data_IF_143897503698
#
_entry.id   IF_143897503698
#
_cell.length_a   1.000
_cell.length_b   1.000
_cell.length_c   1.000
_cell.angle_alpha   90.00
_cell.angle_beta   90.00
_cell.angle_gamma   90.00
#
_symmetry.space_group_name_H-M   'P 1'
#
loop_
_entity.id
_entity.type
_entity.pdbx_description
1 polymer ?
#
# COMPACT_ATOMS: atom_id res chain seq x y z
N UNK A 1 5.18 3.22 12.72
CA UNK A 1 5.45 3.33 11.57
C UNK A 1 6.63 3.05 10.97
N UNK A 2 7.39 2.38 10.13
CA UNK A 2 8.34 2.54 9.27
C UNK A 2 8.23 2.58 8.33
N UNK A 3 8.85 3.83 7.87
CA UNK A 3 9.37 4.65 6.38
C UNK A 3 10.28 3.96 5.56
N UNK A 4 9.09 3.09 4.68
CA UNK A 4 9.79 2.72 3.87
C UNK A 4 10.78 3.19 2.57
N UNK A 5 9.43 4.07 2.21
CA UNK A 5 9.76 5.57 1.03
C UNK A 5 9.42 7.01 1.70
N UNK A 6 10.64 7.59 1.75
CA UNK A 6 11.18 9.03 2.48
C UNK A 6 10.25 9.69 1.44
N UNK A 7 9.71 11.27 2.51
CA UNK A 7 8.70 11.51 1.45
C UNK A 7 9.01 12.79 0.27
N UNK A 8 10.38 12.65 0.14
CA UNK A 8 11.13 13.21 -1.31
C UNK A 8 10.91 12.32 -2.54
N UNK A 9 10.33 10.65 -2.22
CA UNK A 9 10.72 9.76 -2.54
C UNK A 9 8.96 9.79 -3.52
N UNK A 10 8.65 9.57 -2.26
CA UNK A 10 6.72 9.74 -2.61
C UNK A 10 6.25 10.83 -3.63
N UNK A 11 6.77 11.98 -3.22
CA UNK A 11 6.63 13.40 -4.36
C UNK A 11 7.20 12.67 -6.03
N UNK A 12 7.85 12.04 -5.81
CA UNK A 12 8.68 11.46 -7.27
C UNK A 12 7.86 10.60 -7.32
N UNK A 13 7.64 9.49 -6.89
CA UNK A 13 6.75 8.64 -7.21
C UNK A 13 5.19 9.25 -7.78
N UNK A 14 4.45 10.14 -7.25
CA UNK A 14 3.36 10.14 -7.53
C UNK A 14 3.36 10.91 -8.72
N UNK A 15 4.56 11.98 -8.95
CA UNK A 15 4.94 12.44 -10.43
C UNK A 15 4.93 11.16 -11.15
N UNK A 16 5.78 10.16 -11.01
CA UNK A 16 6.31 9.27 -11.95
C UNK A 16 5.13 8.13 -12.34
N UNK A 17 4.14 7.93 -11.72
CA UNK A 17 3.18 7.18 -11.68
C UNK A 17 2.07 7.75 -12.64
N UNK A 18 1.73 9.12 -13.31
CA UNK A 18 1.25 9.53 -14.12
C UNK A 18 1.81 9.38 -15.74
N UNK A 19 3.35 8.52 -15.48
CA UNK A 19 3.83 8.77 -16.78
C UNK A 19 4.89 7.29 -17.09
N UNK A 20 5.09 6.48 -16.17
CA UNK A 20 5.18 5.05 -16.38
C UNK A 20 4.74 4.45 -16.99
N UNK A 21 4.94 3.88 -18.63
CA UNK A 21 4.58 2.96 -19.51
C UNK A 21 4.25 1.55 -18.74
N UNK A 22 2.82 0.96 -18.38
CA UNK A 22 2.26 0.01 -18.34
C UNK A 22 1.58 -0.85 -19.34
N UNK A 23 2.01 -1.85 -19.91
CA UNK A 23 0.76 -2.47 -20.37
C UNK A 23 0.38 -3.93 -20.01
N UNK A 24 -1.18 -3.47 -19.83
CA UNK A 24 -1.70 -4.65 -18.65
C UNK A 24 -1.64 -6.18 -19.62
N UNK A 25 -0.65 -5.98 -20.99
CA UNK A 25 -0.97 -7.71 -21.36
C UNK A 25 0.10 -8.66 -20.68
N UNK A 26 -0.66 -9.61 -20.31
CA UNK A 26 0.05 -10.78 -18.89
C UNK A 26 1.20 -11.45 -19.91
N UNK A 27 1.70 -11.67 -21.15
CA UNK A 27 2.46 -11.76 -21.45
C UNK A 27 3.89 -10.78 -21.49
N UNK A 28 3.38 -9.70 -20.92
CA UNK A 28 4.57 -8.77 -21.93
C UNK A 28 4.94 -7.41 -19.99
N UNK A 29 3.87 -8.06 -19.25
CA UNK A 29 3.93 -7.49 -17.91
C UNK A 29 4.92 -8.33 -17.00
N UNK A 30 6.33 -7.62 -16.38
CA UNK A 30 6.89 -8.03 -15.92
C UNK A 30 7.28 -8.91 -14.75
N UNK A 31 6.67 -10.23 -14.83
CA UNK A 31 7.10 -11.15 -13.44
C UNK A 31 7.75 -10.49 -12.03
N UNK A 32 8.91 -9.91 -12.85
CA UNK A 32 9.94 -9.87 -11.68
C UNK A 32 9.52 -7.96 -11.22
N UNK A 33 8.52 -7.51 -11.39
CA UNK A 33 8.14 -6.23 -10.88
C UNK A 33 8.74 -5.02 -12.21
N UNK A 34 8.22 -4.04 -11.46
CA UNK A 34 8.62 -2.27 -12.36
C UNK A 34 9.51 -2.06 -11.77
N UNK A 35 10.80 -1.26 -11.89
CA UNK A 35 11.61 -0.21 -11.35
C UNK A 35 11.71 0.91 -12.12
N UNK A 36 11.09 2.15 -11.14
CA UNK A 36 10.68 3.44 -11.45
C UNK A 36 12.45 3.81 -11.98
N UNK A 37 12.55 4.71 -12.42
CA UNK A 37 13.56 6.09 -12.71
C UNK A 37 14.73 6.36 -11.37
N UNK A 38 13.38 6.72 -10.27
CA UNK A 38 13.75 7.03 -8.79
C UNK A 38 14.74 5.54 -8.19
N UNK A 39 14.51 4.75 -9.20
CA UNK A 39 15.20 3.58 -7.91
C UNK A 39 13.87 2.42 -7.11
N UNK A 40 12.82 3.34 -7.29
CA UNK A 40 11.46 2.51 -6.13
C UNK A 40 11.25 1.49 -6.94
N UNK A 41 10.67 0.77 -6.55
CA UNK A 41 10.21 -0.41 -7.68
C UNK A 41 9.09 -1.37 -7.22
N UNK A 42 8.11 -1.52 -7.90
CA UNK A 42 7.21 -1.72 -7.63
C UNK A 42 7.41 -3.88 -7.77
N UNK A 43 6.48 -4.57 -6.96
CA UNK A 43 6.66 -5.84 -7.20
C UNK A 43 5.49 -6.52 -7.69
N UNK A 44 5.47 -7.30 -8.61
CA UNK A 44 4.22 -8.05 -9.56
C UNK A 44 3.43 -8.86 -8.65
N UNK A 45 2.29 -8.80 -8.32
CA UNK A 45 1.60 -10.07 -7.40
C UNK A 45 0.47 -10.33 -8.14
N UNK A 46 0.34 -11.35 -8.03
CA UNK A 46 -1.13 -12.13 -8.40
C UNK A 46 -2.30 -11.92 -7.63
N UNK A 47 -3.14 -11.24 -7.67
CA UNK A 47 -4.33 -11.04 -6.29
C UNK A 47 -5.23 -12.09 -6.22
N UNK A 48 -5.99 -12.56 -8.01
CA UNK A 48 -6.76 -13.96 -8.05
C UNK A 48 -6.44 -14.46 -9.18
N UNK A 49 -7.26 -15.28 -10.03
CA UNK A 49 -7.12 -16.29 -11.34
C UNK A 49 -6.70 -15.24 -11.97
N UNK A 50 -7.78 -14.00 -12.49
CA UNK A 50 -7.31 -13.50 -13.20
C UNK A 50 -7.25 -11.97 -13.16
N UNK A 51 -6.50 -11.44 -11.91
CA UNK A 51 -6.36 -10.04 -11.70
C UNK A 51 -5.04 -9.87 -10.95
N UNK A 52 -3.95 -9.30 -11.65
CA UNK A 52 -2.88 -8.95 -11.31
C UNK A 52 -2.62 -7.31 -11.22
N UNK A 53 -1.77 -7.21 -10.11
CA UNK A 53 -1.22 -6.13 -9.97
C UNK A 53 0.32 -6.26 -9.71
N UNK A 54 1.00 -4.46 -9.63
CA UNK A 54 2.19 -4.18 -9.17
C UNK A 54 1.78 -3.53 -7.81
N UNK A 55 2.55 -3.43 -6.85
CA UNK A 55 2.17 -3.74 -5.45
C UNK A 55 3.78 -2.83 -4.79
N UNK A 56 3.83 -1.79 -4.27
CA UNK A 56 4.73 -1.16 -3.35
C UNK A 56 4.23 -0.73 -1.92
N UNK A 57 4.82 -1.30 -1.41
CA UNK A 57 4.82 -1.07 0.60
C UNK A 57 5.71 0.45 0.23
N UNK A 58 5.25 1.17 1.45
CA UNK A 58 5.57 3.05 1.55
C UNK A 58 5.78 3.17 2.88
N UNK A 59 5.43 2.41 4.03
CA UNK A 59 5.42 2.50 5.31
C UNK A 59 4.66 0.61 5.69
N UNK A 60 5.20 0.33 6.49
CA UNK A 60 5.07 -0.84 7.46
C UNK A 60 4.72 -0.63 8.79
N UNK A 61 4.12 -1.21 9.68
CA UNK A 61 3.83 -0.99 11.21
C UNK A 61 5.44 -2.00 11.85
N UNK A 62 5.55 -2.24 12.67
CA UNK A 62 6.89 -3.20 13.59
C UNK A 62 5.44 -4.39 13.73
N UNK A 63 5.76 -5.95 13.34
CA UNK A 63 5.40 -7.26 13.50
C UNK A 63 4.97 -7.35 15.11
N UNK A 64 3.31 -6.67 15.18
CA UNK A 64 2.70 -6.73 16.07
C UNK A 64 3.20 -7.77 17.49
N UNK A 65 3.21 -9.01 16.84
CA UNK A 65 2.91 -10.34 17.54
C UNK A 65 4.36 -10.96 17.82
N UNK A 66 5.57 -10.41 17.06
CA UNK A 66 6.52 -10.32 16.88
C UNK A 66 7.31 -9.45 18.37
N UNK A 67 6.75 -8.40 18.37
CA UNK A 67 7.18 -7.68 19.43
C UNK A 67 6.48 -7.55 20.42
N UNK A 68 5.22 -8.65 21.14
CA UNK A 68 4.69 -9.11 22.19
C UNK A 68 5.10 -10.12 22.56
N UNK A 69 5.56 -11.29 21.24
CA UNK A 69 6.18 -12.40 22.26
C UNK A 69 7.89 -12.09 22.52
N UNK A 70 8.45 -11.23 22.16
CA UNK A 70 9.63 -10.56 22.64
C UNK A 70 9.87 -9.77 24.01
N UNK A 71 8.36 -9.66 24.24
CA UNK A 71 8.07 -8.47 25.04
C UNK A 71 8.49 -6.88 24.77
N UNK A 72 8.62 -6.60 23.61
CA UNK A 72 9.08 -5.49 22.76
C UNK A 72 8.24 -4.93 22.91
N UNK A 73 8.31 -3.28 22.89
CA UNK A 73 7.16 -2.16 23.04
C UNK A 73 6.41 -1.80 24.31
N UNK A 74 5.32 -1.06 24.27
CA UNK A 74 4.73 -0.08 25.15
C UNK A 74 3.56 -0.66 25.46
N UNK A 75 3.06 -1.92 25.35
CA UNK A 75 1.36 -2.64 25.56
C UNK A 75 1.12 -2.66 26.50
N UNK A 76 0.00 -2.68 26.51
CA UNK A 76 -0.94 -2.49 28.09
C UNK A 76 -1.06 -4.14 28.48
N UNK A 77 -1.47 -4.03 29.47
CA UNK A 77 -2.13 -5.43 30.08
C UNK A 77 -2.99 -5.89 29.13
N UNK A 78 -4.10 -5.42 28.87
CA UNK A 78 -5.52 -5.64 27.90
C UNK A 78 -5.38 -6.07 26.98
N UNK A 79 -3.73 -4.95 25.71
CA UNK A 79 -3.49 -5.02 24.67
C UNK A 79 -2.80 -6.75 24.50
N UNK A 80 -2.32 -7.29 25.64
CA UNK A 80 -1.55 -8.74 26.08
C UNK A 80 -2.40 -9.36 26.17
N UNK A 81 -3.43 -9.54 27.15
CA UNK A 81 -4.28 -10.26 27.26
C UNK A 81 -5.42 -10.62 25.63
N UNK A 82 -5.46 -9.49 25.53
CA UNK A 82 -6.28 -9.36 23.87
C UNK A 82 -5.42 -8.71 22.59
N UNK A 83 -4.64 -9.44 21.78
CA UNK A 83 -3.86 -9.52 21.08
C UNK A 83 -4.36 -8.12 19.79
N UNK A 84 -5.85 -8.62 19.45
CA UNK A 84 -6.70 -7.98 18.63
C UNK A 84 -6.67 -6.77 18.83
N UNK A 85 -6.83 -6.29 20.25
CA UNK A 85 -6.93 -4.45 20.26
C UNK A 85 -5.45 -3.96 19.90
N UNK A 86 -4.40 -4.93 20.03
CA UNK A 86 -3.15 -3.84 19.87
C UNK A 86 -3.22 -3.26 18.21
N UNK A 87 -3.45 -5.17 17.78
CA UNK A 87 -3.58 -4.93 16.09
C UNK A 87 -4.90 -3.91 15.64
N UNK A 88 -5.56 -3.54 15.71
CA UNK A 88 -7.06 -2.63 16.13
C UNK A 88 -5.90 -0.88 15.85
N UNK A 89 -5.34 -0.90 17.09
CA UNK A 89 -4.30 -0.08 17.35
C UNK A 89 -3.86 0.11 15.78
N UNK A 90 -2.91 -0.65 15.53
CA UNK A 90 -1.77 -0.27 14.52
C UNK A 90 -2.27 -0.36 13.21
N UNK A 91 -3.93 -0.48 13.03
CA UNK A 91 -4.78 -0.19 11.77
C UNK A 91 -5.04 1.08 11.81
N UNK A 92 -5.81 1.64 12.91
CA UNK A 92 -6.15 3.27 13.14
C UNK A 92 -4.81 3.79 12.70
N UNK A 93 -3.27 3.53 13.05
CA UNK A 93 -2.23 4.40 12.66
C UNK A 93 -1.85 4.35 11.29
N UNK A 94 -2.45 3.03 11.33
CA UNK A 94 -1.87 3.10 9.63
C UNK A 94 -2.78 3.84 8.41
N UNK A 95 -4.32 3.75 8.80
CA UNK A 95 -5.63 4.82 8.09
C UNK A 95 -4.94 6.23 8.39
N UNK A 96 -4.49 6.65 9.52
CA UNK A 96 -3.67 8.00 9.63
C UNK A 96 -2.93 8.17 8.68
N UNK A 97 -2.09 7.54 8.03
CA UNK A 97 -0.76 7.70 7.41
C UNK A 97 -1.50 7.55 6.15
N UNK A 98 -2.24 6.61 5.83
CA UNK A 98 -2.78 6.20 4.58
C UNK A 98 -3.99 7.35 4.45
N UNK A 99 -4.39 8.04 4.96
CA UNK A 99 -5.16 10.08 5.31
C UNK A 99 -3.87 11.19 4.86
N UNK A 100 -2.87 11.25 5.40
CA UNK A 100 -2.43 11.78 4.73
C UNK A 100 -1.50 11.47 3.37
N UNK A 101 -1.31 10.19 3.25
CA UNK A 101 -0.29 10.02 1.64
C UNK A 101 -1.43 10.41 0.90
N UNK A 102 -3.22 10.32 1.10
CA UNK A 102 -3.69 10.22 0.00
C UNK A 102 -3.77 12.20 -0.29
N UNK A 103 -3.67 12.63 0.90
CA UNK A 103 -3.47 14.57 0.66
C UNK A 103 -2.79 14.23 -0.45
N UNK A 104 -1.16 13.46 -0.15
CA UNK A 104 -0.08 14.01 -0.80
C UNK A 104 -0.14 13.35 -2.10
N UNK A 105 -1.15 12.87 -2.30
CA UNK A 105 -1.33 12.25 -3.91
C UNK A 105 -2.10 12.90 -4.73
N UNK A 106 -3.18 13.58 -4.25
CA UNK A 106 -4.22 14.63 -4.07
C UNK A 106 -3.50 16.01 -5.17
N UNK A 107 -2.65 15.95 -4.20
CA UNK A 107 -1.95 17.35 -4.95
C UNK A 107 -1.41 17.26 -5.79
N UNK A 108 -1.33 15.90 -6.51
CA UNK A 108 -0.32 15.44 -8.22
C UNK A 108 -1.52 15.25 -8.83
N UNK A 109 -2.02 14.16 -8.45
CA UNK A 109 -2.99 13.12 -9.17
C UNK A 109 -4.26 13.98 -9.48
N UNK A 110 -5.03 15.09 -8.89
CA UNK A 110 -6.21 15.31 -8.56
C UNK A 110 -7.00 14.79 -7.52
N UNK A 111 -8.07 15.27 -7.36
CA UNK A 111 -9.28 14.01 -6.56
C UNK A 111 -9.39 12.99 -7.09
N UNK A 112 -9.38 12.08 -6.19
CA UNK A 112 -9.74 10.18 -6.43
C UNK A 112 -11.11 10.51 -6.84
N UNK A 113 -11.75 9.65 -7.26
CA UNK A 113 -12.90 8.76 -7.83
C UNK A 113 -13.30 7.86 -6.70
N UNK A 114 -12.83 7.50 -6.30
CA UNK A 114 -13.37 6.24 -4.69
C UNK A 114 -12.52 6.58 -3.65
N UNK A 115 -12.84 6.68 -2.33
CA UNK A 115 -12.63 6.82 -1.04
C UNK A 115 -12.68 5.93 0.05
N UNK A 116 -13.44 5.11 -0.96
CA UNK A 116 -13.66 3.47 0.50
C UNK A 116 -12.83 2.65 0.44
N UNK A 117 -12.13 2.34 1.67
CA UNK A 117 -11.22 2.02 2.08
C UNK A 117 -9.85 1.99 1.51
N UNK A 118 -9.60 3.22 1.86
CA UNK A 118 -8.34 3.76 0.79
C UNK A 118 -8.92 4.98 -0.53
N UNK A 119 -7.70 4.78 -1.25
CA UNK A 119 -8.06 6.37 -2.32
C UNK A 119 -7.95 5.39 -3.61
N UNK A 120 -8.75 5.84 -4.97
CA UNK A 120 -8.54 5.32 -5.98
C UNK A 120 -8.43 6.27 -7.14
N UNK A 121 -7.73 6.15 -8.26
CA UNK A 121 -7.43 7.02 -9.05
C UNK A 121 -7.71 6.52 -10.70
N UNK A 122 -9.06 6.25 -11.37
CA UNK A 122 -9.48 6.01 -12.41
C UNK A 122 -8.56 6.44 -13.94
N UNK A 123 -7.24 5.89 -14.03
CA UNK A 123 -7.07 6.52 -15.70
C UNK A 123 -7.16 5.82 -17.02
N UNK A 124 -7.07 6.57 -17.63
CA UNK A 124 -7.52 5.89 -18.75
C UNK A 124 -6.90 4.16 -19.41
N UNK A 125 -5.41 4.18 -19.10
CA UNK A 125 -4.84 2.98 -18.95
C UNK A 125 -4.48 2.19 -17.61
N UNK A 126 -4.55 2.62 -16.38
CA UNK A 126 -4.59 1.89 -15.14
C UNK A 126 -5.61 2.46 -14.18
N UNK A 127 -5.42 2.07 -12.57
CA UNK A 127 -5.76 2.51 -11.54
C UNK A 127 -4.92 2.57 -10.94
N UNK A 128 -4.35 3.75 -10.06
CA UNK A 128 -3.60 4.28 -9.30
C UNK A 128 -4.76 3.45 -7.65
N UNK A 129 -4.19 2.87 -6.61
CA UNK A 129 -5.43 2.50 -5.67
C UNK A 129 -4.38 3.14 -4.57
N UNK A 130 -4.37 3.09 -3.45
CA UNK A 130 -3.82 3.66 -2.11
C UNK A 130 -4.44 3.03 -0.83
N UNK A 131 -3.69 2.60 -0.20
CA UNK A 131 -4.25 1.26 0.56
C UNK A 131 -3.53 1.02 1.70
N UNK A 132 -4.40 0.48 2.66
CA UNK A 132 -3.83 -0.46 3.86
C UNK A 132 -3.84 -1.84 3.93
N UNK A 133 -3.01 -2.50 4.06
CA UNK A 133 -3.07 -4.10 4.08
C UNK A 133 -2.62 -5.16 4.97
N UNK A 134 -2.93 -6.07 5.61
CA UNK A 134 -2.53 -6.80 6.48
C UNK A 134 -2.45 -7.90 5.67
N UNK A 135 -1.61 -8.83 5.44
CA UNK A 135 -1.45 -10.58 4.60
C UNK A 135 -2.03 -11.32 5.43
N UNK A 136 -1.60 -11.43 7.00
CA UNK A 136 -1.88 -12.18 7.75
C UNK A 136 -1.53 -11.35 9.05
N UNK A 137 -2.21 -12.12 10.19
CA UNK A 137 -2.49 -11.35 11.73
C UNK A 137 -0.92 -11.47 12.32
N UNK A 138 0.23 -12.50 11.68
CA UNK A 138 1.44 -11.84 12.08
C UNK A 138 2.41 -11.03 11.36
N UNK A 139 1.41 -10.42 10.29
CA UNK A 139 2.62 -10.03 9.74
C UNK A 139 2.19 -8.08 9.52
N UNK A 140 2.96 -7.31 9.32
CA UNK A 140 3.63 -5.83 9.73
C UNK A 140 1.88 -5.66 8.81
N UNK A 141 1.49 -4.57 9.58
CA UNK A 141 0.50 -3.74 8.52
C UNK A 141 1.13 -3.08 7.48
N UNK A 142 0.73 -3.05 6.68
CA UNK A 142 1.31 -1.84 5.31
C UNK A 142 0.68 -1.04 4.81
N UNK A 143 1.09 0.07 4.78
CA UNK A 143 0.64 1.05 3.92
C UNK A 143 1.09 1.33 2.35
N UNK A 144 0.44 0.84 0.90
CA UNK A 144 1.17 0.68 0.12
C UNK A 144 -0.17 1.36 -1.38
N UNK A 145 0.96 1.68 -2.32
CA UNK A 145 0.38 1.70 -3.41
C UNK A 145 0.08 0.31 -4.52
N UNK A 146 -1.14 0.12 -5.06
CA UNK A 146 -1.38 -0.73 -5.53
C UNK A 146 -1.83 -0.46 -7.29
N UNK A 147 -1.02 -1.13 -8.40
CA UNK A 147 -1.46 -0.36 -9.75
C UNK A 147 -2.37 -1.47 -10.28
N UNK A 148 -3.14 -1.20 -10.90
CA UNK A 148 -4.45 -2.52 -11.19
C UNK A 148 -4.71 -2.13 -12.86
N UNK A 149 -5.08 -3.09 -13.58
CA UNK A 149 -5.74 -2.82 -15.06
C UNK A 149 -6.87 -1.87 -14.92
N UNK A 150 -6.64 -1.13 -16.09
CA UNK A 150 -7.98 0.23 -16.45
C UNK A 150 -9.47 -0.80 -16.02
N UNK A 151 -10.34 -0.12 -15.27
CA UNK A 151 -11.30 -0.29 -14.89
C UNK A 151 -11.74 -1.28 -13.84
N UNK A 152 -10.72 -1.60 -12.84
CA UNK A 152 -10.33 -2.28 -11.97
C UNK A 152 -9.97 -1.12 -10.85
N UNK A 153 -11.36 -0.59 -9.87
CA UNK A 153 -11.00 0.53 -8.90
C UNK A 153 -10.07 -0.12 -7.79
N UNK A 154 -10.78 -1.31 -7.63
CA UNK A 154 -9.70 -1.65 -6.19
C UNK A 154 -9.35 -3.87 -6.03
N UNK A 155 -8.94 -3.91 -5.45
CA UNK A 155 -9.33 -5.41 -5.02
C UNK A 155 -8.38 -6.13 -3.54
N UNK A 156 -9.03 -7.08 -3.10
CA UNK A 156 -8.59 -7.42 -1.94
C UNK A 156 -7.39 -8.21 -2.28
N UNK A 157 -6.34 -7.63 -0.99
CA UNK A 157 -5.39 -8.35 -1.08
C UNK A 157 -5.49 -8.91 0.58
#
# INVERSE_FOLDING_TARGET
MNVIVAPDGRAALWAALLTLPVTWDWNDLPKGGVTLPSGLHFEYLQVDTDTFCLYMTLLESEPFYTQLEDGEGDFTDEERDNPDLGIARYHDEADKQLQAMVVEATNVLGEPDERQAGASWLLEDRTIYLRDVQWDKETPIEVGVVLLPPGVARVSL
#
